data_IF_111397021907
#
_entry.id   IF_111397021907
#
_cell.length_a   1.000
_cell.length_b   1.000
_cell.length_c   1.000
_cell.angle_alpha   90.00
_cell.angle_beta   90.00
_cell.angle_gamma   90.00
#
_symmetry.space_group_name_H-M   'P 1'
#
loop_
_entity.id
_entity.type
_entity.pdbx_description
1 polymer ?
#
# COMPACT_ATOMS: atom_id res chain seq x y z
N UNK A 1 -4.70 -7.72 13.75
CA UNK A 1 -3.57 -9.06 13.61
C UNK A 1 -2.04 -7.82 12.94
N UNK A 2 -2.32 -7.64 11.86
CA UNK A 2 -1.08 -7.20 10.90
C UNK A 2 -0.79 -5.55 11.39
N UNK A 3 -1.65 -4.93 12.35
CA UNK A 3 -1.84 -3.60 11.89
C UNK A 3 -0.10 -3.11 12.42
N UNK A 4 0.43 -3.87 13.73
CA UNK A 4 1.21 -3.39 14.48
C UNK A 4 2.60 -3.30 13.27
N UNK A 5 2.51 -4.48 12.68
CA UNK A 5 3.61 -4.73 11.60
C UNK A 5 4.01 -3.50 10.44
N UNK A 6 3.05 -3.35 9.83
CA UNK A 6 2.42 -1.97 8.84
C UNK A 6 2.62 -0.60 10.25
N UNK A 7 2.87 -0.95 11.06
CA UNK A 7 3.15 0.57 11.44
C UNK A 7 5.12 0.82 11.82
N UNK A 8 5.02 -0.85 12.08
CA UNK A 8 7.00 -0.62 12.01
C UNK A 8 7.36 -0.99 11.12
N UNK A 9 6.57 -1.87 10.29
CA UNK A 9 7.75 -1.39 8.66
C UNK A 9 7.68 -0.02 7.92
N UNK A 10 5.94 0.61 8.30
CA UNK A 10 6.53 2.17 7.99
C UNK A 10 7.71 2.97 8.72
N UNK A 11 7.96 2.63 9.67
CA UNK A 11 9.55 3.36 10.69
C UNK A 11 10.93 3.05 10.14
N UNK A 12 10.65 2.31 9.33
CA UNK A 12 12.22 1.58 8.47
C UNK A 12 12.61 2.77 7.80
N UNK A 13 13.97 3.55 7.95
CA UNK A 13 14.28 4.70 7.50
C UNK A 13 14.85 4.50 5.89
N UNK A 14 15.50 3.41 5.59
CA UNK A 14 16.00 2.86 4.09
C UNK A 14 14.54 2.68 3.55
N UNK A 15 14.30 3.33 2.51
CA UNK A 15 13.25 3.59 2.00
C UNK A 15 13.16 1.88 0.90
N UNK A 16 13.99 1.59 0.41
CA UNK A 16 14.18 0.36 -0.10
C UNK A 16 13.86 -0.56 0.62
N UNK A 17 13.96 -0.99 1.69
CA UNK A 17 13.99 -1.95 3.29
C UNK A 17 12.38 -2.05 3.38
N UNK A 18 12.46 -0.23 3.68
CA UNK A 18 10.74 0.27 3.97
C UNK A 18 9.52 -0.63 2.39
N UNK A 19 9.72 -0.26 1.57
CA UNK A 19 9.25 -0.65 0.81
C UNK A 19 9.22 -2.19 0.38
N UNK A 20 10.39 -2.85 0.64
CA UNK A 20 10.25 -4.25 0.70
C UNK A 20 9.41 -4.76 1.66
N UNK A 21 9.61 -4.78 2.80
CA UNK A 21 8.66 -5.16 4.22
C UNK A 21 7.34 -4.72 3.31
N UNK A 22 6.86 -3.46 3.27
CA UNK A 22 5.04 -3.31 3.14
C UNK A 22 4.69 -4.29 2.28
N UNK A 23 5.72 -4.45 1.01
CA UNK A 23 5.20 -5.08 0.10
C UNK A 23 5.09 -7.12 0.06
N UNK A 24 5.58 -7.49 1.35
CA UNK A 24 5.77 -8.31 1.73
C UNK A 24 4.52 -8.68 2.78
N UNK A 25 4.40 -7.57 3.18
CA UNK A 25 3.21 -7.61 4.59
C UNK A 25 1.66 -7.59 3.85
N UNK A 26 1.63 -6.61 3.02
CA UNK A 26 0.79 -6.91 1.93
C UNK A 26 0.26 -8.09 1.28
N UNK A 27 1.27 -8.94 0.83
CA UNK A 27 0.93 -10.13 -0.08
C UNK A 27 0.73 -11.11 0.93
N UNK A 28 0.88 -11.06 2.20
CA UNK A 28 0.94 -11.98 3.80
C UNK A 28 -0.38 -11.71 4.16
N UNK A 29 -1.49 -10.23 3.79
CA UNK A 29 -2.71 -10.64 3.86
C UNK A 29 -3.53 -11.40 3.22
N UNK A 30 -4.44 -12.39 4.06
CA UNK A 30 -5.81 -13.14 3.62
C UNK A 30 -6.30 -12.68 2.59
N UNK A 31 -6.67 -13.39 1.71
CA UNK A 31 -6.86 -13.54 0.31
C UNK A 31 -8.21 -12.27 -0.06
N UNK A 32 -9.21 -12.22 0.66
CA UNK A 32 -10.38 -11.17 0.21
C UNK A 32 -9.83 -9.90 0.95
N UNK A 33 -9.06 -9.54 1.71
CA UNK A 33 -8.09 -8.27 2.27
C UNK A 33 -7.17 -7.90 1.30
N UNK A 34 -6.10 -8.87 0.86
CA UNK A 34 -5.16 -8.91 -0.45
C UNK A 34 -6.01 -8.01 -1.43
N UNK A 35 -7.06 -8.96 -2.38
CA UNK A 35 -7.99 -8.53 -3.40
C UNK A 35 -8.46 -7.09 -3.35
N UNK A 36 -9.29 -6.84 -1.80
CA UNK A 36 -9.64 -5.45 -2.02
C UNK A 36 -8.66 -4.43 -1.98
N UNK A 37 -7.41 -4.41 -1.27
CA UNK A 37 -6.63 -3.61 -0.97
C UNK A 37 -5.60 -3.46 -2.42
N UNK A 38 -5.80 -4.17 -3.17
CA UNK A 38 -5.08 -4.35 -4.56
C UNK A 38 -6.35 -3.28 -5.72
N UNK A 39 -7.25 -3.38 -5.49
CA UNK A 39 -8.61 -3.20 -6.64
C UNK A 39 -7.88 -1.64 -5.63
N UNK A 40 -8.63 -1.35 -4.35
CA UNK A 40 -8.86 -0.08 -4.26
C UNK A 40 -7.80 0.85 -4.31
N UNK A 41 -6.18 -0.06 -4.26
CA UNK A 41 -4.94 1.25 -4.59
C UNK A 41 -5.17 1.23 -5.92
N UNK A 42 -5.01 0.57 -6.85
CA UNK A 42 -4.98 0.36 -8.52
C UNK A 42 -6.49 1.21 -8.76
N UNK A 43 -7.50 1.11 -8.15
CA UNK A 43 -8.20 3.02 -8.67
C UNK A 43 -7.53 4.29 -8.08
N UNK A 44 -7.20 3.97 -6.89
CA UNK A 44 -6.80 5.01 -6.37
C UNK A 44 -5.54 5.98 -6.88
N UNK A 45 -4.67 4.79 -7.91
CA UNK A 45 -3.49 5.18 -8.68
C UNK A 45 -3.89 5.78 -9.81
N UNK A 46 -5.12 5.36 -10.61
CA UNK A 46 -5.62 5.89 -12.01
C UNK A 46 -6.77 6.85 -11.46
N UNK A 47 -6.43 7.79 -10.18
CA UNK A 47 -7.32 8.62 -9.96
C UNK A 47 -5.61 9.70 -10.00
N UNK A 48 -5.12 9.59 -9.12
CA UNK A 48 -3.49 10.44 -8.97
C UNK A 48 -3.08 10.61 -10.29
N UNK A 49 -2.55 9.18 -11.48
CA UNK A 49 -2.42 9.50 -12.60
C UNK A 49 -2.65 10.51 -13.52
N UNK A 50 -4.44 11.16 -13.49
CA UNK A 50 -5.00 12.26 -13.61
C UNK A 50 -5.02 13.22 -13.32
N UNK A 51 -4.52 13.34 -11.84
CA UNK A 51 -3.85 15.10 -10.78
C UNK A 51 -4.52 15.97 -11.60
N UNK A 52 -3.75 16.57 -12.63
CA UNK A 52 -3.80 17.78 -13.21
C UNK A 52 -5.22 18.25 -13.56
N UNK A 53 -5.94 17.05 -13.78
CA UNK A 53 -7.56 17.31 -14.39
C UNK A 53 -8.55 17.17 -12.48
N UNK A 54 -8.09 16.67 -11.96
CA UNK A 54 -9.06 16.52 -10.43
C UNK A 54 -8.64 17.02 -9.62
N UNK A 55 -7.32 17.54 -9.09
CA UNK A 55 -6.97 18.55 -8.40
C UNK A 55 -7.24 20.17 -8.84
N UNK A 56 -8.00 20.45 -9.84
CA UNK A 56 -8.56 21.92 -10.14
C UNK A 56 -9.61 22.07 -9.28
#
# INVERSE_FOLDING_TARGET
DKYNDFIEANRIEDASERMRTLRKLIRDLPGHYYETLKFLVGHLKTIADHAEKNKV
#
